data_IF_054991199660
#
_entry.id   IF_054991199660
#
_cell.length_a   1.000
_cell.length_b   1.000
_cell.length_c   1.000
_cell.angle_alpha   90.00
_cell.angle_beta   90.00
_cell.angle_gamma   90.00
#
_symmetry.space_group_name_H-M   'P 1'
#
loop_
_entity.id
_entity.type
_entity.pdbx_description
1 polymer ?
#
# COMPACT_ATOMS: atom_id res chain seq x y z
N UNK A 1 -7.92 56.95 -2.21
CA UNK A 1 -6.55 56.32 -3.35
C UNK A 1 -6.81 55.39 -3.69
N UNK A 2 -6.51 54.50 -5.04
CA UNK A 2 -6.48 53.35 -5.41
C UNK A 2 -7.21 52.02 -5.34
N UNK A 3 -8.30 51.58 -5.84
CA UNK A 3 -9.29 50.21 -6.10
C UNK A 3 -8.74 49.16 -7.19
N UNK A 4 -8.74 47.98 -7.12
CA UNK A 4 -8.63 47.04 -8.30
C UNK A 4 -6.90 46.63 -8.63
N UNK A 5 -6.96 45.09 -9.24
CA UNK A 5 -8.14 44.19 -9.70
C UNK A 5 -7.02 43.26 -9.89
N UNK A 6 -7.64 41.69 -9.25
CA UNK A 6 -7.28 40.32 -9.84
C UNK A 6 -7.64 40.37 -11.18
N UNK A 7 -6.68 39.36 -12.03
CA UNK A 7 -7.15 38.75 -13.03
C UNK A 7 -7.04 37.19 -12.73
N UNK A 8 -8.06 36.54 -12.46
CA UNK A 8 -8.27 34.90 -13.25
C UNK A 8 -8.02 34.90 -14.46
N UNK A 9 -7.45 34.00 -14.98
CA UNK A 9 -7.48 33.02 -16.00
C UNK A 9 -7.30 31.61 -16.25
N UNK A 10 -8.63 30.79 -16.13
CA UNK A 10 -8.56 29.70 -15.87
C UNK A 10 -8.21 29.03 -17.71
N UNK A 11 -7.17 28.10 -17.76
CA UNK A 11 -7.33 27.12 -19.13
C UNK A 11 -7.27 25.99 -18.95
N UNK A 12 -8.31 25.42 -19.91
CA UNK A 12 -8.54 24.12 -20.13
C UNK A 12 -8.56 23.68 -21.14
N UNK A 13 -7.67 22.50 -21.45
CA UNK A 13 -6.88 22.18 -22.81
C UNK A 13 -7.28 20.45 -22.47
N UNK A 14 -8.46 19.79 -22.54
CA UNK A 14 -8.49 18.41 -22.60
C UNK A 14 -7.96 17.79 -24.47
N UNK A 15 -6.94 16.76 -24.37
CA UNK A 15 -6.85 16.22 -25.78
C UNK A 15 -6.97 14.74 -25.58
N UNK A 16 -7.76 13.80 -26.36
CA UNK A 16 -8.64 12.59 -26.86
C UNK A 16 -7.68 12.52 -27.62
N UNK A 17 -6.98 10.96 -27.22
CA UNK A 17 -6.10 10.27 -28.68
C UNK A 17 -6.21 8.94 -28.77
N UNK A 18 -7.54 8.14 -29.73
CA UNK A 18 -8.31 7.64 -30.13
C UNK A 18 -6.99 6.87 -31.11
N UNK A 19 -6.28 5.66 -30.68
CA UNK A 19 -5.57 4.62 -31.58
C UNK A 19 -6.30 3.41 -31.86
N UNK A 20 -6.77 3.01 -33.03
CA UNK A 20 -7.25 1.76 -33.47
C UNK A 20 -6.08 1.39 -34.25
N UNK A 21 -5.54 -0.15 -34.39
CA UNK A 21 -4.73 -0.87 -34.81
C UNK A 21 -4.39 -1.85 -34.50
N UNK A 22 -5.26 -3.22 -35.02
CA UNK A 22 -4.89 -4.65 -36.36
C UNK A 22 -3.48 -5.03 -36.06
N UNK A 23 -3.07 -6.04 -35.51
CA UNK A 23 -3.37 -7.05 -36.19
C UNK A 23 -2.08 -7.93 -37.01
N UNK A 24 -1.92 -9.28 -37.25
CA UNK A 24 -1.37 -9.51 -38.17
C UNK A 24 0.30 -10.36 -37.73
N UNK A 25 0.31 -11.76 -37.69
CA UNK A 25 1.88 -12.33 -37.51
C UNK A 25 2.79 -12.00 -38.14
N UNK A 26 3.71 -12.88 -38.02
CA UNK A 26 4.77 -13.18 -38.93
C UNK A 26 5.96 -13.74 -38.39
N UNK A 27 6.07 -15.22 -38.77
CA UNK A 27 6.80 -16.13 -38.27
C UNK A 27 8.75 -15.73 -38.79
N UNK A 28 9.39 -15.63 -37.91
CA UNK A 28 10.88 -15.41 -38.46
C UNK A 28 11.47 -17.02 -37.78
N UNK A 29 11.17 -17.98 -39.16
CA UNK A 29 12.30 -19.28 -39.13
C UNK A 29 14.02 -18.60 -39.17
N UNK A 30 14.53 -19.54 -38.31
CA UNK A 30 16.08 -19.51 -37.65
C UNK A 30 16.34 -20.96 -37.55
N UNK A 31 17.27 -21.30 -38.89
CA UNK A 31 17.73 -22.40 -38.79
C UNK A 31 19.07 -22.79 -37.96
N UNK A 32 19.50 -23.60 -37.51
CA UNK A 32 20.72 -24.35 -37.20
C UNK A 32 20.56 -25.74 -36.62
N UNK A 33 20.02 -26.50 -36.93
CA UNK A 33 20.31 -28.14 -36.48
C UNK A 33 21.61 -27.93 -36.21
N UNK A 34 22.81 -27.90 -35.19
CA UNK A 34 24.03 -29.08 -35.05
C UNK A 34 23.47 -30.12 -34.04
N UNK A 35 24.13 -30.67 -35.34
CA UNK A 35 24.16 -32.47 -34.50
C UNK A 35 25.53 -32.61 -33.97
N UNK A 36 24.94 -32.42 -32.53
CA UNK A 36 26.14 -32.77 -31.59
C UNK A 36 25.97 -34.31 -31.47
N UNK A 37 27.13 -34.86 -31.54
CA UNK A 37 27.46 -36.52 -31.58
C UNK A 37 26.73 -36.90 -29.93
N UNK A 38 26.07 -37.88 -30.27
CA UNK A 38 25.61 -38.87 -28.98
C UNK A 38 26.41 -39.35 -28.04
N UNK A 39 26.26 -38.95 -26.71
CA UNK A 39 27.49 -40.09 -25.56
C UNK A 39 26.73 -41.10 -25.49
N UNK A 40 27.16 -42.18 -25.05
CA UNK A 40 26.23 -43.93 -25.13
C UNK A 40 25.47 -43.71 -23.34
N UNK A 41 24.73 -43.39 -23.79
CA UNK A 41 23.14 -43.72 -22.52
C UNK A 41 23.62 -44.75 -21.61
N UNK A 42 24.25 -44.39 -20.43
CA UNK A 42 23.92 -45.81 -19.54
C UNK A 42 23.04 -45.78 -18.73
N UNK A 43 22.41 -46.53 -18.59
CA UNK A 43 20.82 -46.95 -17.95
C UNK A 43 20.78 -46.93 -16.24
N UNK A 44 21.60 -45.57 -15.88
CA UNK A 44 21.60 -45.57 -14.09
C UNK A 44 21.45 -44.00 -14.19
N UNK A 45 20.67 -43.00 -15.00
CA UNK A 45 20.67 -42.10 -14.01
C UNK A 45 19.21 -41.54 -13.50
N UNK A 46 18.76 -41.62 -12.52
CA UNK A 46 17.42 -41.33 -11.91
C UNK A 46 16.79 -40.63 -12.26
N UNK A 47 15.61 -40.43 -13.09
CA UNK A 47 15.12 -38.94 -13.39
C UNK A 47 15.15 -38.06 -12.19
N UNK A 48 15.19 -36.47 -13.29
CA UNK A 48 15.44 -35.31 -12.07
C UNK A 48 13.99 -35.18 -11.33
N UNK A 49 13.85 -35.34 -9.99
CA UNK A 49 13.14 -35.12 -9.12
C UNK A 49 12.58 -33.58 -9.54
N UNK A 50 11.34 -33.52 -9.71
CA UNK A 50 10.85 -32.06 -9.71
C UNK A 50 9.78 -32.17 -9.02
N UNK A 51 9.42 -31.54 -7.79
CA UNK A 51 8.81 -31.38 -6.79
C UNK A 51 7.17 -30.89 -7.05
N UNK A 52 5.92 -31.75 -7.25
CA UNK A 52 4.93 -30.99 -7.61
C UNK A 52 4.57 -29.38 -6.99
N UNK A 53 3.85 -28.59 -7.77
CA UNK A 53 3.81 -27.38 -7.19
C UNK A 53 2.88 -27.69 -6.02
N UNK A 54 3.13 -26.86 -5.46
CA UNK A 54 1.92 -26.70 -4.29
C UNK A 54 0.67 -26.81 -4.53
N UNK A 55 -0.66 -27.15 -4.53
CA UNK A 55 -1.30 -27.37 -4.54
C UNK A 55 -2.64 -26.23 -3.89
N UNK A 56 -2.12 -24.85 -4.06
CA UNK A 56 -3.20 -23.86 -3.73
C UNK A 56 -3.04 -22.95 -4.81
N UNK A 57 -4.64 -23.17 -6.11
CA UNK A 57 -4.79 -22.28 -7.05
C UNK A 57 -5.56 -23.04 -8.01
N UNK A 58 -6.87 -22.83 -7.74
CA UNK A 58 -7.91 -23.18 -9.20
C UNK A 58 -7.28 -22.51 -10.29
N UNK A 59 -7.03 -23.11 -11.51
CA UNK A 59 -6.84 -22.07 -12.57
C UNK A 59 -7.83 -21.35 -13.28
N UNK A 60 -8.55 -20.60 -12.74
CA UNK A 60 -9.39 -19.46 -13.51
C UNK A 60 -10.00 -18.15 -12.87
N UNK A 61 -9.18 -18.34 -11.52
CA UNK A 61 -9.39 -17.35 -10.65
C UNK A 61 -9.12 -15.97 -10.80
N UNK A 62 -9.31 -14.93 -11.07
CA UNK A 62 -8.66 -13.16 -10.81
C UNK A 62 -8.20 -12.72 -9.31
N UNK A 63 -7.60 -14.62 -8.54
CA UNK A 63 -7.41 -14.23 -6.81
C UNK A 63 -5.96 -13.72 -7.15
N UNK A 64 -5.12 -14.05 -7.99
CA UNK A 64 -3.88 -13.53 -8.04
C UNK A 64 -3.68 -11.71 -8.48
N UNK A 65 -3.96 -11.18 -9.67
CA UNK A 65 -4.10 -10.33 -10.15
C UNK A 65 -4.90 -8.75 -8.65
N UNK A 66 -5.78 -9.45 -8.32
CA UNK A 66 -6.74 -8.94 -7.02
C UNK A 66 -6.08 -8.44 -6.50
N UNK A 67 -5.21 -9.49 -5.54
CA UNK A 67 -4.60 -9.83 -4.47
C UNK A 67 -3.59 -8.95 -5.00
N UNK A 68 -2.67 -8.60 -5.75
CA UNK A 68 -0.57 -7.36 -6.24
C UNK A 68 -1.79 -6.16 -6.19
N UNK A 69 -3.06 -6.05 -6.99
CA UNK A 69 -3.91 -4.39 -6.74
C UNK A 69 -3.91 -4.06 -5.26
N UNK A 70 -4.59 -4.86 -4.81
CA UNK A 70 -4.82 -4.66 -3.27
C UNK A 70 -3.30 -4.06 -2.56
N UNK A 71 -2.22 -4.43 -2.65
CA UNK A 71 -1.01 -4.01 -2.09
C UNK A 71 -0.55 -3.01 -2.25
N UNK A 72 -0.51 -2.75 -3.80
CA UNK A 72 -0.23 -1.48 -4.32
C UNK A 72 -0.90 -0.19 -3.71
N UNK A 73 -2.50 -0.42 -3.95
CA UNK A 73 -3.34 0.45 -2.98
C UNK A 73 -2.98 0.34 -1.54
N UNK A 74 -2.97 -0.49 -0.86
CA UNK A 74 -2.32 -0.12 0.46
C UNK A 74 -1.06 0.96 0.94
N UNK A 75 0.02 0.44 -0.02
CA UNK A 75 1.49 1.26 0.21
C UNK A 75 1.11 2.81 -0.46
N UNK A 76 0.28 2.81 -1.58
CA UNK A 76 0.04 4.21 -1.98
C UNK A 76 -1.58 4.91 -0.76
N UNK A 77 -2.23 4.46 -0.03
CA UNK A 77 -2.81 4.89 0.86
C UNK A 77 -1.83 5.14 2.19
N UNK A 78 -1.08 3.79 3.00
CA UNK A 78 -0.02 4.36 3.68
C UNK A 78 0.56 5.85 3.39
N UNK A 79 1.18 5.96 1.93
CA UNK A 79 2.21 7.02 1.72
C UNK A 79 1.57 8.65 2.00
N UNK A 80 0.21 8.19 1.35
CA UNK A 80 -0.77 9.68 0.93
C UNK A 80 -1.19 9.85 2.51
N UNK A 81 -1.68 9.24 3.55
CA UNK A 81 -1.71 9.03 5.23
C UNK A 81 -0.81 9.83 5.50
N UNK A 82 0.67 9.14 5.73
CA UNK A 82 1.95 9.82 6.34
C UNK A 82 2.25 10.86 5.35
N UNK A 83 2.00 11.41 4.41
CA UNK A 83 2.04 13.11 3.99
C UNK A 83 0.97 14.02 4.44
N UNK A 84 -0.11 13.14 4.18
CA UNK A 84 -1.57 14.20 5.37
C UNK A 84 -1.14 14.68 6.49
N UNK A 85 -0.71 13.42 7.25
CA UNK A 85 -0.04 13.59 8.37
C UNK A 85 1.35 14.73 8.32
N UNK A 86 2.06 14.07 7.81
CA UNK A 86 3.66 15.22 8.30
C UNK A 86 2.94 17.10 7.55
N UNK A 87 1.85 16.77 6.76
CA UNK A 87 1.72 18.53 6.21
C UNK A 87 0.59 18.78 7.09
N UNK A 88 -0.16 18.26 7.84
CA UNK A 88 -1.56 19.01 8.63
C UNK A 88 -2.52 19.01 7.76
N UNK A 89 -2.63 18.12 6.83
CA UNK A 89 -3.68 18.04 5.82
C UNK A 89 -5.18 17.81 6.54
N UNK A 90 -5.63 17.97 7.25
CA UNK A 90 -6.77 17.51 7.81
C UNK A 90 -8.05 16.90 6.75
N UNK A 91 -8.26 17.97 5.52
CA UNK A 91 -9.30 17.47 4.75
C UNK A 91 -8.34 16.14 4.11
N UNK A 92 -7.24 16.11 3.76
CA UNK A 92 -6.85 14.69 3.45
C UNK A 92 -6.81 13.64 4.21
N UNK A 93 -6.54 13.86 5.42
CA UNK A 93 -7.19 13.05 6.83
C UNK A 93 -8.45 12.59 6.66
N UNK A 94 -9.51 13.30 6.85
CA UNK A 94 -10.86 12.89 6.77
C UNK A 94 -10.78 12.30 5.47
N UNK A 95 -10.59 12.63 4.36
CA UNK A 95 -10.87 11.39 2.99
C UNK A 95 -10.19 9.91 3.28
N UNK A 96 -9.17 9.81 3.54
CA UNK A 96 -8.39 8.82 3.74
C UNK A 96 -9.03 7.95 5.03
N UNK A 97 -9.01 8.28 6.36
CA UNK A 97 -9.67 7.59 7.42
C UNK A 97 -10.97 7.24 7.35
N UNK A 98 -11.67 6.09 7.63
CA UNK A 98 -12.87 5.73 8.21
C UNK A 98 -13.83 6.65 9.19
N UNK A 99 -15.00 6.80 9.59
CA UNK A 99 -15.74 7.18 10.22
C UNK A 99 -15.16 6.69 11.99
N UNK A 100 -15.17 5.30 11.70
CA UNK A 100 -14.88 4.71 13.05
C UNK A 100 -13.31 3.44 12.76
N UNK A 101 -12.49 4.17 13.43
CA UNK A 101 -10.98 3.26 13.31
C UNK A 101 -10.65 2.35 14.28
N UNK A 102 -10.57 1.13 14.19
CA UNK A 102 -9.91 -0.04 15.36
C UNK A 102 -8.61 0.69 15.35
N UNK A 103 -8.03 0.18 16.83
CA UNK A 103 -6.56 0.35 17.52
C UNK A 103 -5.94 -0.54 16.48
N UNK A 104 -4.62 -0.56 15.95
CA UNK A 104 -3.90 -1.53 15.18
C UNK A 104 -2.83 -1.80 16.00
N UNK A 105 -2.29 -0.95 17.00
CA UNK A 105 -1.26 -1.10 17.87
C UNK A 105 -1.67 -0.35 19.44
N UNK A 106 -0.79 -1.57 20.53
CA UNK A 106 -0.18 -2.75 20.71
C UNK A 106 -0.73 -3.87 20.46
N UNK A 107 -1.90 -4.11 20.03
CA UNK A 107 -2.80 -5.10 19.84
C UNK A 107 -3.74 -4.35 18.89
N UNK A 108 -4.49 -5.46 17.64
CA UNK A 108 -5.38 -5.73 17.28
C UNK A 108 -6.78 -5.30 18.29
N UNK A 109 -7.72 -4.19 18.28
CA UNK A 109 -8.90 -4.24 19.15
C UNK A 109 -10.28 -3.83 18.31
N UNK A 110 -11.16 -4.45 19.05
CA UNK A 110 -12.76 -4.15 18.78
C UNK A 110 -13.24 -2.56 18.87
N UNK A 111 -12.47 -1.82 19.84
CA UNK A 111 -12.38 -1.06 20.65
C UNK A 111 -12.38 0.15 19.71
N UNK A 112 -13.10 1.00 19.13
CA UNK A 112 -13.09 2.12 17.59
C UNK A 112 -13.22 3.52 18.52
N UNK A 113 -12.56 4.16 17.59
CA UNK A 113 -12.18 5.66 17.99
C UNK A 113 -13.00 6.60 17.09
N UNK A 114 -13.82 7.82 17.09
CA UNK A 114 -14.13 8.43 16.28
C UNK A 114 -12.86 8.96 15.18
N UNK A 115 -13.07 9.26 14.20
CA UNK A 115 -12.16 9.69 13.06
C UNK A 115 -11.48 11.44 13.77
N UNK A 116 -12.78 12.24 13.93
CA UNK A 116 -12.37 13.53 14.39
C UNK A 116 -11.37 13.52 15.75
N UNK A 117 -11.80 12.93 16.75
CA UNK A 117 -11.25 12.94 17.73
C UNK A 117 -9.28 12.33 17.11
N UNK A 118 -9.52 11.37 16.45
CA UNK A 118 -8.08 11.04 16.29
C UNK A 118 -7.41 12.38 15.58
N UNK A 119 -7.80 12.64 14.48
CA UNK A 119 -7.75 13.72 13.60
C UNK A 119 -6.73 14.91 14.77
N UNK A 120 -7.50 15.17 15.57
CA UNK A 120 -7.72 16.11 16.20
C UNK A 120 -6.68 15.76 17.43
N UNK A 121 -6.18 15.42 17.81
CA UNK A 121 -4.95 14.01 18.53
C UNK A 121 -4.19 14.78 17.75
N UNK A 122 -4.34 14.19 16.56
CA UNK A 122 -2.60 14.32 15.40
C UNK A 122 -2.29 14.91 14.93
N UNK A 123 -2.91 16.09 15.16
CA UNK A 123 -3.15 17.60 14.30
C UNK A 123 -2.53 18.69 15.42
N UNK A 124 -3.45 18.46 16.58
CA UNK A 124 -3.22 19.88 17.46
C UNK A 124 -1.81 19.68 18.41
N UNK A 125 -1.33 18.33 18.09
CA UNK A 125 -0.37 17.85 19.58
C UNK A 125 0.77 18.63 19.10
N UNK A 126 1.37 19.21 20.44
CA UNK A 126 2.86 20.41 20.30
C UNK A 126 3.99 19.91 19.66
N UNK A 127 4.18 18.56 20.06
CA UNK A 127 5.42 18.11 19.14
C UNK A 127 4.95 18.14 17.81
N UNK A 128 4.41 18.28 16.92
CA UNK A 128 4.36 18.40 15.33
C UNK A 128 5.08 19.84 15.10
N UNK A 129 5.23 20.41 15.82
CA UNK A 129 6.12 21.83 15.13
C UNK A 129 7.54 21.49 14.29
N UNK A 130 8.16 20.57 14.31
CA UNK A 130 8.89 20.54 13.56
C UNK A 130 8.31 19.47 12.52
N UNK A 131 7.12 19.12 12.03
CA UNK A 131 6.46 18.42 11.00
C UNK A 131 6.57 19.93 9.71
N UNK A 132 6.38 19.64 8.84
CA UNK A 132 6.35 20.35 7.57
C UNK A 132 6.45 19.38 6.03
N UNK A 133 6.23 20.51 5.07
CA UNK A 133 6.11 19.90 3.72
C UNK A 133 8.06 19.79 3.44
N UNK A 134 8.42 20.40 3.72
CA UNK A 134 9.86 19.83 3.41
C UNK A 134 10.17 19.08 4.48
N UNK A 135 9.88 18.45 5.12
CA UNK A 135 10.15 17.25 5.49
C UNK A 135 10.79 15.97 4.93
N UNK A 136 11.18 14.99 4.23
CA UNK A 136 11.53 14.05 3.19
C UNK A 136 10.59 12.90 4.51
N UNK A 137 9.96 12.22 3.39
CA UNK A 137 8.96 11.15 4.15
C UNK A 137 9.87 10.05 4.87
N UNK A 138 10.83 9.98 4.14
CA UNK A 138 11.93 8.85 4.52
C UNK A 138 12.89 8.92 5.95
N UNK A 139 12.56 10.69 6.01
CA UNK A 139 13.67 10.82 7.11
C UNK A 139 12.86 10.16 8.51
N UNK A 140 11.34 10.09 8.39
CA UNK A 140 10.42 9.78 9.47
C UNK A 140 9.96 8.09 9.28
N UNK A 141 10.16 7.88 8.09
CA UNK A 141 9.61 6.01 8.18
C UNK A 141 10.57 5.41 7.00
N UNK A 142 10.78 3.81 7.40
CA UNK A 142 11.76 3.07 6.35
C UNK A 142 10.41 2.90 5.00
N UNK A 143 10.34 3.33 3.89
CA UNK A 143 9.20 2.91 3.14
C UNK A 143 9.48 1.54 2.37
N UNK A 144 10.49 1.22 2.23
CA UNK A 144 11.65 0.35 1.80
C UNK A 144 10.95 -0.99 2.58
N UNK A 145 10.59 -0.91 4.18
CA UNK A 145 10.76 -2.18 5.18
C UNK A 145 9.40 -2.08 5.06
N UNK A 146 7.95 -2.10 4.78
CA UNK A 146 6.91 -2.08 4.90
C UNK A 146 6.54 -3.12 4.61
N UNK A 147 6.11 -3.71 5.60
CA UNK A 147 5.44 -4.99 5.17
C UNK A 147 3.86 -4.95 4.91
N UNK A 148 3.38 -5.91 3.98
CA UNK A 148 1.90 -5.81 3.91
C UNK A 148 1.25 -6.84 4.20
N UNK A 149 0.22 -7.82 5.42
CA UNK A 149 0.19 -8.71 5.29
C UNK A 149 -1.71 -8.61 5.46
N UNK A 150 -2.31 -9.56 4.69
CA UNK A 150 -3.91 -10.01 5.08
C UNK A 150 -4.11 -9.85 6.38
N UNK A 151 -4.96 -9.38 7.12
CA UNK A 151 -5.44 -9.34 8.08
C UNK A 151 -5.58 -11.30 9.32
N UNK A 152 -6.30 -11.73 7.78
CA UNK A 152 -6.30 -13.24 8.49
C UNK A 152 -4.84 -14.12 9.11
N UNK A 153 -4.07 -13.77 8.97
CA UNK A 153 -2.59 -14.22 9.06
C UNK A 153 -2.04 -13.39 9.80
N UNK A 154 -2.62 -12.38 10.34
CA UNK A 154 -1.65 -11.51 11.80
C UNK A 154 -2.82 -11.87 12.56
N UNK A 155 -3.75 -12.31 12.86
CA UNK A 155 -4.51 -12.79 14.44
C UNK A 155 -5.90 -13.41 13.31
N UNK A 156 -5.99 -14.77 14.53
CA UNK A 156 -7.33 -16.32 14.36
C UNK A 156 -7.93 -15.25 14.43
N UNK A 157 -8.19 -14.20 15.29
CA UNK A 157 -9.96 -13.73 14.99
C UNK A 157 -9.68 -12.05 14.97
N UNK A 158 -10.72 -11.76 14.15
CA UNK A 158 -10.63 -10.55 13.33
C UNK A 158 -11.78 -9.76 14.03
N UNK A 159 -11.03 -9.01 14.68
CA UNK A 159 -12.22 -7.69 15.38
C UNK A 159 -13.78 -6.82 15.00
N UNK A 160 -14.19 -6.46 15.67
CA UNK A 160 -15.63 -6.66 14.82
C UNK A 160 -15.59 -5.45 14.12
N UNK A 161 -16.11 -5.83 12.85
CA UNK A 161 -15.96 -4.69 11.64
C UNK A 161 -14.49 -4.85 11.23
N UNK A 162 -13.75 -5.17 11.00
CA UNK A 162 -13.03 -5.33 10.11
C UNK A 162 -13.10 -6.35 9.87
N UNK A 163 -12.29 -6.60 8.27
CA UNK A 163 -12.71 -7.63 7.53
C UNK A 163 -11.13 -8.73 7.43
N UNK A 164 -11.16 -9.70 7.16
CA UNK A 164 -10.24 -10.74 7.33
C UNK A 164 -9.73 -10.34 5.80
N UNK A 165 -9.96 -9.85 4.73
CA UNK A 165 -9.56 -9.24 3.67
C UNK A 165 -9.08 -7.69 3.83
N UNK A 166 -8.88 -7.06 4.71
CA UNK A 166 -8.44 -6.04 5.21
C UNK A 166 -6.80 -6.15 5.36
N UNK A 167 -5.89 -5.33 4.89
CA UNK A 167 -4.83 -5.56 5.07
C UNK A 167 -4.04 -4.90 6.00
N UNK A 168 -2.74 -5.45 6.87
CA UNK A 168 -2.31 -4.77 8.03
C UNK A 168 -0.91 -4.54 7.51
N UNK A 169 -0.33 -3.34 7.39
CA UNK A 169 0.67 -2.63 7.13
C UNK A 169 1.85 -2.57 8.50
N UNK A 170 2.47 -2.91 8.34
CA UNK A 170 3.71 -2.69 9.53
C UNK A 170 4.71 -1.51 8.75
N UNK A 171 4.93 -0.20 9.58
CA UNK A 171 5.70 0.58 9.00
C UNK A 171 6.82 0.62 9.65
N UNK A 172 8.05 0.56 9.64
CA UNK A 172 9.35 0.70 10.26
C UNK A 172 9.76 2.19 10.42
N UNK A 173 9.79 2.47 11.52
CA UNK A 173 10.10 4.19 12.28
C UNK A 173 11.47 4.58 12.38
N UNK A 174 11.87 5.32 11.86
CA UNK A 174 13.31 6.07 11.54
C UNK A 174 13.86 6.71 13.16
N UNK A 175 15.04 6.73 13.22
CA UNK A 175 15.63 7.51 14.87
C UNK A 175 14.57 8.85 14.76
N UNK A 176 14.21 10.03 13.45
CA UNK A 176 13.78 10.91 13.89
C UNK A 176 11.97 10.88 13.90
N UNK A 177 11.90 9.72 12.63
CA UNK A 177 10.62 9.30 13.14
C UNK A 177 10.08 9.07 14.70
N UNK A 178 10.87 8.25 15.10
CA UNK A 178 10.40 8.01 16.69
C UNK A 178 10.14 8.56 18.03
N UNK A 179 10.66 10.10 17.32
CA UNK A 179 10.85 11.61 18.38
C UNK A 179 9.69 11.78 17.90
N UNK A 180 9.13 12.01 17.04
CA UNK A 180 7.86 12.78 16.79
C UNK A 180 6.24 11.75 16.65
N UNK A 181 6.54 10.97 15.47
CA UNK A 181 4.93 10.18 14.96
C UNK A 181 4.61 9.13 16.45
N UNK A 182 5.21 8.89 17.39
CA UNK A 182 4.87 7.95 18.64
C UNK A 182 4.03 8.85 19.31
N UNK A 183 3.85 10.11 19.16
CA UNK A 183 3.51 10.95 19.95
C UNK A 183 2.16 11.52 19.39
N UNK A 184 1.85 11.55 18.00
CA UNK A 184 0.88 11.42 17.08
C UNK A 184 -0.31 10.98 16.58
N UNK A 185 0.71 9.60 16.60
CA UNK A 185 -0.18 8.22 16.16
C UNK A 185 0.13 7.24 17.73
N UNK A 186 -1.58 7.04 18.64
CA UNK A 186 -1.07 6.71 19.80
C UNK A 186 -0.39 4.69 19.37
N UNK A 187 0.18 4.02 20.37
CA UNK A 187 0.53 3.21 19.66
C UNK A 187 1.71 3.08 19.15
N UNK A 188 2.38 4.09 18.38
CA UNK A 188 3.00 3.56 17.57
C UNK A 188 4.58 3.73 18.10
N UNK A 189 5.61 2.91 17.80
CA UNK A 189 6.81 2.72 18.97
C UNK A 189 8.06 2.91 18.41
N UNK A 190 8.76 1.75 17.51
CA UNK A 190 9.60 1.23 16.74
C UNK A 190 8.92 1.03 15.41
N UNK A 191 8.18 0.93 15.39
CA UNK A 191 7.15 0.82 14.28
C UNK A 191 5.40 1.23 13.89
N UNK A 192 5.03 1.65 13.02
CA UNK A 192 3.73 1.99 13.07
C UNK A 192 3.06 0.66 12.08
N UNK A 193 1.29 1.18 12.35
CA UNK A 193 0.72 -0.05 11.98
C UNK A 193 -0.46 1.02 11.43
N UNK A 194 -1.15 0.05 10.75
CA UNK A 194 -2.19 0.79 9.60
C UNK A 194 -3.05 -0.56 9.37
N UNK A 195 -4.29 -0.35 9.07
CA UNK A 195 -5.05 -1.13 8.68
C UNK A 195 -6.22 -1.00 7.60
N UNK A 196 -6.41 -1.41 6.17
CA UNK A 196 -7.06 -0.64 5.44
C UNK A 196 -7.23 -1.85 4.52
N UNK A 197 -9.11 -0.96 4.47
CA UNK A 197 -9.85 -2.11 3.41
C UNK A 197 -9.36 -1.37 1.96
N UNK A 198 -9.14 -2.16 0.90
CA UNK A 198 -8.79 -2.24 -0.18
C UNK A 198 -10.33 -2.05 -1.06
N UNK A 199 -10.17 -1.72 -2.32
CA UNK A 199 -11.17 -2.06 -3.48
C UNK A 199 -11.49 -0.32 -4.01
N UNK A 200 -12.91 -0.31 -4.15
CA UNK A 200 -13.39 0.77 -5.01
C UNK A 200 -13.41 2.27 -3.88
N UNK A 201 -13.28 2.16 -2.84
CA UNK A 201 -13.18 3.34 -2.19
C UNK A 201 -12.66 3.10 -0.98
N UNK A 202 -11.29 2.91 -0.65
CA UNK A 202 -10.08 2.59 -0.12
C UNK A 202 -9.93 3.30 1.02
N UNK A 203 -10.11 2.78 2.68
CA UNK A 203 -10.23 3.56 3.27
C UNK A 203 -9.39 2.61 4.60
N UNK A 204 -8.55 3.59 5.78
CA UNK A 204 -8.09 3.06 6.65
C UNK A 204 -8.93 2.92 7.64
N UNK A 205 -8.98 1.54 8.09
CA UNK A 205 -9.81 1.77 9.07
C UNK A 205 -9.14 1.30 10.40
N UNK A 206 -8.20 1.39 10.47
CA UNK A 206 -7.30 1.04 11.65
C UNK A 206 -5.55 1.84 11.74
N UNK A 207 -5.78 2.56 12.54
CA UNK A 207 -4.03 3.39 13.27
C UNK A 207 -3.54 2.66 14.71
#
# INVERSE_FOLDING_TARGET
>A
MRLRRIPLRATLTALLALGCGGGGAASSSGPAVVDAPLAPSTAADPPSYTPPPAATGEPGGPVGLATSGGHEQAEVMAVRFLEALRDGDERGLRRLLDERLARAQPRLSSARQPRDHLIEVMLRHPRRGNLGPDTPLEELVRLEGVEVTPLRDVTRRIPDGLEATDLHLTIPLTAAGRRVLRFLLPGWAHQGALVIRTGVAPRIVGL
#
